data_IF_949392063943
#
_entry.id   IF_949392063943
#
_cell.length_a   1.000
_cell.length_b   1.000
_cell.length_c   1.000
_cell.angle_alpha   90.00
_cell.angle_beta   90.00
_cell.angle_gamma   90.00
#
_symmetry.space_group_name_H-M   'P 1'
#
loop_
_entity.id
_entity.type
_entity.pdbx_description
1 polymer ?
#
# COMPACT_ATOMS: atom_id res chain seq x y z
N UNK A 1 -0.02 41.61 1.72
CA UNK A 1 -1.33 40.51 1.31
C UNK A 1 -1.08 39.87 0.29
N UNK A 2 -0.64 40.44 -1.27
CA UNK A 2 -0.92 39.87 -2.33
C UNK A 2 0.48 38.74 -2.11
N UNK A 3 1.72 38.44 -1.94
CA UNK A 3 2.60 37.87 -1.83
C UNK A 3 2.10 36.76 -1.13
N UNK A 4 1.25 36.70 -0.17
CA UNK A 4 0.89 35.25 1.10
C UNK A 4 -0.28 34.72 0.30
N UNK A 5 -1.13 35.26 -0.52
CA UNK A 5 -1.97 34.60 -1.61
C UNK A 5 -1.51 33.91 -2.46
N UNK A 6 -0.31 34.07 -2.89
CA UNK A 6 0.35 33.24 -4.50
C UNK A 6 0.95 31.90 -3.77
N UNK A 7 0.99 32.49 -2.12
CA UNK A 7 2.43 30.85 -1.82
C UNK A 7 1.36 29.78 -1.18
N UNK A 8 -0.07 30.45 -0.87
CA UNK A 8 -0.71 29.10 -0.25
C UNK A 8 -1.70 29.06 -1.75
N UNK A 9 -1.94 29.29 -2.46
CA UNK A 9 -2.45 28.74 -4.38
C UNK A 9 -1.12 27.42 -4.94
N UNK A 10 -0.20 28.51 -4.71
CA UNK A 10 1.07 27.49 -5.33
C UNK A 10 1.16 25.84 -4.30
N UNK A 11 0.93 26.00 -2.87
CA UNK A 11 1.14 24.80 -2.58
C UNK A 11 -0.07 24.22 -2.29
N UNK A 12 -1.17 24.38 -2.39
CA UNK A 12 -2.51 23.82 -2.57
C UNK A 12 -2.41 23.20 -3.85
N UNK A 13 -2.36 23.92 -4.70
CA UNK A 13 -2.07 23.11 -6.60
C UNK A 13 -1.33 22.16 -6.64
N UNK A 14 0.01 22.61 -5.49
CA UNK A 14 0.44 20.75 -5.77
C UNK A 14 -0.05 19.81 -5.03
N UNK A 15 -0.26 19.92 -3.85
CA UNK A 15 -0.95 18.59 -3.37
C UNK A 15 -2.36 18.00 -4.13
N UNK A 16 -3.32 19.38 -4.83
CA UNK A 16 -3.97 18.68 -5.41
C UNK A 16 -4.00 17.69 -6.62
N UNK A 17 -2.63 18.11 -7.18
CA UNK A 17 -2.39 17.83 -8.08
C UNK A 17 -1.53 16.19 -8.05
N UNK A 18 -0.99 16.34 -6.65
CA UNK A 18 -0.28 15.00 -6.10
C UNK A 18 -1.66 13.97 -5.47
N UNK A 19 -2.78 14.56 -5.06
CA UNK A 19 -3.81 13.89 -4.80
C UNK A 19 -4.90 13.89 -5.63
N UNK A 20 -5.19 14.07 -6.65
CA UNK A 20 -6.18 14.53 -7.40
C UNK A 20 -7.76 13.87 -6.72
N UNK A 21 -7.74 12.49 -6.66
CA UNK A 21 -8.75 12.22 -6.04
C UNK A 21 -9.41 11.93 -4.57
N UNK A 22 -8.21 12.83 -3.96
CA UNK A 22 -8.78 13.13 -2.14
C UNK A 22 -9.91 14.04 -1.88
N UNK A 23 -10.33 13.54 -1.02
CA UNK A 23 -11.23 14.51 -0.38
C UNK A 23 -10.73 15.91 0.49
N UNK A 24 -11.83 17.24 -0.09
CA UNK A 24 -10.99 18.26 -0.09
C UNK A 24 -10.59 18.72 1.54
N UNK A 25 -11.77 17.99 2.72
CA UNK A 25 -11.20 18.27 3.98
C UNK A 25 -9.94 17.58 4.29
N UNK A 26 -9.67 15.91 3.99
CA UNK A 26 -8.52 15.24 4.16
C UNK A 26 -7.28 16.35 3.73
N UNK A 27 -7.20 16.73 2.57
CA UNK A 27 -5.94 17.67 2.01
C UNK A 27 -6.31 18.80 2.34
N UNK A 28 -6.81 19.51 3.17
CA UNK A 28 -6.60 20.62 4.06
C UNK A 28 -6.33 20.17 5.39
N UNK A 29 -6.42 19.19 6.03
CA UNK A 29 -5.75 18.83 7.03
C UNK A 29 -4.44 18.57 7.34
N UNK A 30 -3.99 18.07 5.82
CA UNK A 30 -2.40 17.51 5.25
C UNK A 30 -1.41 19.18 5.11
N UNK A 31 -2.27 19.57 4.45
CA UNK A 31 -1.54 21.25 4.07
C UNK A 31 -1.41 22.21 5.11
N UNK A 32 -2.63 21.98 6.39
CA UNK A 32 -2.09 22.62 7.46
C UNK A 32 -1.24 21.96 8.17
N UNK A 33 -1.06 20.90 8.79
CA UNK A 33 -0.17 20.16 9.44
C UNK A 33 0.98 20.24 8.45
N UNK A 34 1.42 20.05 7.16
CA UNK A 34 2.97 20.42 6.69
C UNK A 34 3.44 21.76 6.73
N UNK A 35 2.55 22.69 6.68
CA UNK A 35 2.39 24.39 6.10
C UNK A 35 1.79 25.21 7.09
N UNK A 36 2.44 24.94 8.76
CA UNK A 36 1.51 25.46 9.83
C UNK A 36 1.76 27.44 9.87
N UNK A 37 2.75 27.30 9.01
CA UNK A 37 3.09 29.11 9.13
C UNK A 37 2.37 29.50 7.78
N UNK A 38 1.95 28.79 6.96
CA UNK A 38 1.05 29.68 5.45
C UNK A 38 -0.35 29.84 5.87
N UNK A 39 -1.05 28.85 6.44
CA UNK A 39 -2.04 28.54 6.85
C UNK A 39 -2.14 28.70 8.38
N UNK A 40 -3.31 29.57 8.53
CA UNK A 40 -3.55 29.89 10.08
C UNK A 40 -4.47 28.93 10.79
N UNK A 41 -5.53 28.00 10.06
CA UNK A 41 -5.91 26.78 10.41
C UNK A 41 -6.49 25.74 9.12
N UNK A 42 -7.08 24.66 9.49
CA UNK A 42 -7.67 23.80 8.54
C UNK A 42 -8.71 24.16 7.52
N UNK A 43 -9.58 25.15 8.35
CA UNK A 43 -10.55 26.06 7.61
C UNK A 43 -9.85 26.49 6.24
N UNK A 44 -8.99 27.90 6.66
CA UNK A 44 -8.24 28.25 6.01
C UNK A 44 -7.38 27.60 4.35
N UNK A 45 -6.89 26.63 4.84
CA UNK A 45 -6.48 25.48 4.11
C UNK A 45 -7.26 25.02 3.36
N UNK A 46 -8.54 24.70 3.61
CA UNK A 46 -9.90 23.97 2.92
C UNK A 46 -10.58 25.21 2.09
N UNK A 47 -10.62 26.62 2.57
CA UNK A 47 -10.44 27.88 1.52
C UNK A 47 -9.91 27.69 0.44
N UNK A 48 -8.67 27.54 0.49
CA UNK A 48 -7.75 27.87 -0.73
C UNK A 48 -8.09 26.48 -1.48
N UNK A 49 -8.44 25.17 -0.64
CA UNK A 49 -8.98 24.27 -1.90
C UNK A 49 -9.88 24.15 -2.67
N UNK A 50 -10.58 25.09 -1.66
CA UNK A 50 -12.45 25.32 -2.40
C UNK A 50 -12.16 26.05 -3.73
N UNK A 51 -11.23 26.80 -3.37
CA UNK A 51 -11.37 28.36 -4.39
C UNK A 51 -10.71 26.99 -5.45
N UNK A 52 -9.90 26.98 -5.76
CA UNK A 52 -8.57 25.52 -6.61
C UNK A 52 -10.11 24.91 -7.02
N UNK A 53 -10.52 23.86 -6.43
CA UNK A 53 -11.39 22.67 -7.23
C UNK A 53 -12.65 23.65 -7.84
N UNK A 54 -12.95 24.88 -7.68
CA UNK A 54 -14.02 25.84 -8.53
C UNK A 54 -15.03 25.66 -7.40
N UNK A 55 -15.03 25.20 -6.49
CA UNK A 55 -16.38 25.05 -5.44
C UNK A 55 -16.65 26.53 -4.92
N UNK A 56 -16.00 26.79 -4.95
CA UNK A 56 -16.04 28.68 -4.54
C UNK A 56 -15.47 29.85 -5.37
N UNK A 57 -15.50 30.61 -5.58
CA UNK A 57 -15.25 31.95 -6.63
C UNK A 57 -15.98 31.75 -7.87
N UNK A 58 -16.56 32.82 -8.50
CA UNK A 58 -17.16 32.68 -9.96
C UNK A 58 -16.80 32.17 -10.71
N UNK A 59 -15.24 33.05 -11.35
CA UNK A 59 -14.53 33.00 -12.23
C UNK A 59 -13.57 31.41 -12.18
N UNK A 60 -13.65 30.48 -10.87
CA UNK A 60 -13.56 29.35 -10.93
C UNK A 60 -14.82 28.27 -11.01
N UNK A 61 -15.79 28.76 -10.65
CA UNK A 61 -16.79 27.72 -10.75
C UNK A 61 -17.10 27.12 -12.16
N UNK A 62 -16.82 28.42 -13.24
CA UNK A 62 -16.62 27.96 -14.45
C UNK A 62 -15.55 27.12 -15.55
N UNK A 63 -14.30 27.18 -14.35
CA UNK A 63 -13.54 25.79 -14.93
C UNK A 63 -13.38 24.74 -14.52
N UNK A 64 -14.91 24.28 -13.40
CA UNK A 64 -14.93 23.20 -12.91
C UNK A 64 -15.70 21.83 -14.07
N UNK A 65 -15.19 20.72 -14.02
CA UNK A 65 -15.67 19.90 -15.26
C UNK A 65 -17.07 19.68 -14.64
N UNK A 66 -18.29 19.78 -14.70
CA UNK A 66 -19.73 19.37 -14.33
C UNK A 66 -19.40 18.03 -14.80
N UNK A 67 -19.09 17.23 -13.69
CA UNK A 67 -19.96 16.01 -13.47
C UNK A 67 -21.43 16.07 -13.41
N UNK A 68 -21.99 14.82 -14.04
CA UNK A 68 -23.49 15.23 -14.08
C UNK A 68 -24.33 15.07 -12.63
N UNK A 69 -25.34 16.40 -13.16
CA UNK A 69 -25.78 17.09 -11.40
C UNK A 69 -25.77 18.25 -11.45
N UNK A 70 -26.81 18.76 -11.08
CA UNK A 70 -27.21 20.42 -10.62
C UNK A 70 -26.21 20.78 -9.79
N UNK A 71 -25.63 22.00 -9.23
CA UNK A 71 -24.76 22.13 -8.38
C UNK A 71 -26.00 22.72 -7.00
N UNK A 72 -25.65 21.91 -5.69
CA UNK A 72 -26.57 22.16 -4.86
C UNK A 72 -26.18 23.62 -4.39
N UNK A 73 -26.59 25.14 -4.67
CA UNK A 73 -26.88 26.03 -4.34
C UNK A 73 -27.26 26.22 -3.00
N UNK A 74 -26.46 26.68 -2.26
CA UNK A 74 -26.45 26.78 -0.45
C UNK A 74 -26.74 25.35 0.39
N UNK A 75 -25.88 25.23 1.42
CA UNK A 75 -26.20 24.75 2.64
C UNK A 75 -27.53 24.94 3.37
N UNK A 76 -28.56 24.32 3.25
CA UNK A 76 -30.02 24.92 3.75
C UNK A 76 -29.52 24.51 5.76
N UNK A 77 -28.81 23.20 5.55
CA UNK A 77 -28.46 21.93 6.69
C UNK A 77 -27.16 22.39 7.37
N UNK A 78 -26.89 22.85 9.02
CA UNK A 78 -25.97 22.73 9.44
C UNK A 78 -25.65 21.80 9.60
N UNK A 79 -25.02 20.73 9.18
CA UNK A 79 -24.60 19.45 9.71
C UNK A 79 -23.20 18.95 10.30
N UNK A 80 -22.44 18.52 11.19
CA UNK A 80 -21.84 18.54 12.44
C UNK A 80 -20.59 17.68 11.18
N UNK A 81 -19.38 18.44 11.29
CA UNK A 81 -18.24 17.72 10.80
C UNK A 81 -17.91 16.30 11.24
N UNK A 82 -17.81 15.49 10.16
CA UNK A 82 -17.71 13.86 10.60
C UNK A 82 -16.25 13.98 10.85
N UNK A 83 -16.09 13.01 11.91
CA UNK A 83 -15.15 12.39 12.28
C UNK A 83 -14.32 11.71 11.08
N UNK A 84 -13.56 11.97 10.70
CA UNK A 84 -13.08 11.16 9.46
C UNK A 84 -11.49 11.22 9.44
N UNK A 85 -10.87 9.54 9.47
CA UNK A 85 -9.71 9.44 9.48
C UNK A 85 -9.02 9.94 8.00
N UNK A 86 -7.83 10.07 7.59
CA UNK A 86 -6.94 10.76 6.93
C UNK A 86 -6.88 9.25 6.41
N UNK A 87 -7.21 9.15 5.07
CA UNK A 87 -6.84 8.09 4.24
C UNK A 87 -6.43 8.85 2.84
N UNK A 88 -5.01 8.22 2.75
CA UNK A 88 -4.31 9.06 1.40
C UNK A 88 -3.45 7.60 1.19
N UNK A 89 -3.27 7.67 -0.46
CA UNK A 89 -2.09 7.15 -0.43
C UNK A 89 -0.83 6.73 -0.40
N UNK A 90 -0.16 5.96 -0.46
CA UNK A 90 1.13 5.66 0.10
C UNK A 90 2.15 6.34 -1.77
N UNK A 91 2.55 7.33 -1.57
CA UNK A 91 3.45 7.81 -2.58
C UNK A 91 4.57 7.54 -2.79
N UNK A 92 5.31 6.33 -3.58
CA UNK A 92 7.01 6.07 -3.41
C UNK A 92 7.37 7.25 -4.52
N UNK A 93 8.38 7.63 -4.38
CA UNK A 93 8.77 8.33 -5.50
C UNK A 93 9.37 7.78 -7.01
N UNK A 94 8.73 8.07 -8.00
CA UNK A 94 8.90 7.65 -8.80
C UNK A 94 10.92 7.85 -9.62
N UNK A 95 11.51 7.55 -10.65
CA UNK A 95 12.65 7.59 -10.94
C UNK A 95 12.91 6.35 -11.80
N UNK A 96 14.73 6.55 -11.99
CA UNK A 96 14.80 5.64 -12.98
C UNK A 96 15.53 4.51 -12.31
N UNK A 97 15.06 3.84 -11.51
CA UNK A 97 15.26 2.50 -10.86
C UNK A 97 14.48 0.83 -11.46
N UNK A 98 15.08 -0.55 -10.45
CA UNK A 98 14.46 -1.51 -10.29
C UNK A 98 14.23 -1.31 -8.78
N UNK A 99 12.98 -1.96 -9.01
CA UNK A 99 12.31 -2.23 -7.27
C UNK A 99 11.49 -4.30 -7.71
N UNK A 100 12.46 -4.41 -6.52
CA UNK A 100 11.54 -5.82 -6.18
C UNK A 100 10.64 -6.10 -5.45
N UNK A 101 9.62 -6.70 -5.86
CA UNK A 101 8.30 -6.89 -5.04
C UNK A 101 8.27 -8.55 -4.44
N UNK A 102 8.40 -8.60 -3.03
CA UNK A 102 8.19 -9.98 -2.33
C UNK A 102 6.98 -9.81 -1.61
N UNK A 103 6.14 -10.79 -1.70
CA UNK A 103 4.82 -10.71 -0.57
C UNK A 103 4.79 -12.12 -0.26
N UNK A 104 3.69 -12.54 0.57
CA UNK A 104 3.15 -13.90 1.62
C UNK A 104 4.63 -14.29 1.89
N UNK A 105 5.65 -14.02 2.65
CA UNK A 105 6.67 -14.67 3.10
C UNK A 105 6.38 -15.59 4.65
N UNK A 106 5.61 -15.24 5.31
CA UNK A 106 4.90 -16.15 6.74
C UNK A 106 5.77 -16.36 7.40
N UNK A 107 7.13 -15.59 7.72
CA UNK A 107 7.64 -16.20 8.90
C UNK A 107 7.17 -16.25 9.99
N UNK A 108 7.33 -17.85 10.76
CA UNK A 108 8.38 -18.73 10.43
C UNK A 108 7.98 -19.99 9.38
N UNK A 109 7.07 -20.07 8.50
CA UNK A 109 6.63 -20.58 7.76
C UNK A 109 7.38 -20.17 6.37
N UNK A 110 7.98 -19.50 5.97
CA UNK A 110 8.79 -19.49 4.49
C UNK A 110 9.55 -20.79 4.01
N UNK A 111 9.48 -20.36 2.51
CA UNK A 111 10.13 -21.21 2.09
C UNK A 111 11.52 -20.23 1.53
N UNK A 112 12.76 -20.74 2.74
CA UNK A 112 13.97 -20.58 2.25
C UNK A 112 14.64 -20.27 1.11
N UNK A 113 14.60 -21.47 0.08
CA UNK A 113 14.77 -21.49 -0.85
C UNK A 113 14.43 -20.85 -2.27
N UNK A 114 13.15 -20.46 -2.12
CA UNK A 114 12.35 -19.67 -2.76
C UNK A 114 12.59 -18.40 -2.36
N UNK A 115 12.71 -17.70 -1.37
CA UNK A 115 13.13 -16.31 -0.81
C UNK A 115 14.59 -16.37 -1.21
N UNK A 116 15.23 -16.77 -1.01
CA UNK A 116 16.50 -17.14 -1.69
C UNK A 116 16.77 -16.42 -3.35
N UNK A 117 15.87 -16.99 -3.64
CA UNK A 117 16.11 -17.13 -5.49
C UNK A 117 15.39 -15.95 -5.98
N UNK A 118 14.36 -15.18 -4.85
CA UNK A 118 13.83 -14.26 -5.11
C UNK A 118 14.78 -12.93 -5.06
N UNK A 119 15.23 -12.83 -4.16
CA UNK A 119 16.24 -12.10 -3.14
C UNK A 119 17.62 -11.59 -4.42
N UNK A 120 18.57 -13.13 -4.57
CA UNK A 120 19.56 -13.12 -6.10
C UNK A 120 19.07 -12.21 -7.23
N UNK A 121 17.94 -13.42 -7.55
CA UNK A 121 17.17 -12.57 -8.59
C UNK A 121 17.16 -10.94 -8.47
N UNK A 122 16.56 -10.57 -7.20
CA UNK A 122 16.40 -8.93 -7.49
C UNK A 122 17.76 -8.39 -7.66
N UNK A 123 18.84 -8.38 -7.02
CA UNK A 123 20.42 -7.84 -6.75
C UNK A 123 21.21 -8.24 -7.99
N UNK A 124 20.63 -9.23 -8.87
CA UNK A 124 21.53 -9.44 -10.37
C UNK A 124 20.92 -8.61 -10.98
N UNK A 125 19.68 -8.42 -10.57
CA UNK A 125 18.86 -7.15 -11.69
C UNK A 125 18.98 -5.94 -11.27
N UNK A 126 20.26 -5.73 -9.95
CA UNK A 126 20.04 -4.04 -9.96
C UNK A 126 19.10 -3.57 -9.09
N UNK A 127 18.45 -3.80 -8.52
CA UNK A 127 16.79 -3.58 -7.86
C UNK A 127 17.40 -3.03 -6.58
N UNK A 128 17.63 -1.28 -6.67
CA UNK A 128 17.76 -0.61 -5.45
C UNK A 128 16.86 -0.64 -4.71
N UNK A 129 15.81 -1.05 -4.60
CA UNK A 129 14.46 -0.69 -4.16
C UNK A 129 13.77 -2.12 -3.61
N UNK A 130 13.64 -2.63 -2.81
CA UNK A 130 12.63 -3.80 -2.01
C UNK A 130 11.47 -3.24 -1.48
N UNK A 131 10.20 -3.84 -1.99
CA UNK A 131 8.71 -3.90 -1.42
C UNK A 131 8.32 -5.14 -0.89
N UNK A 132 8.30 -5.41 0.35
CA UNK A 132 7.40 -6.33 1.15
C UNK A 132 6.07 -6.17 1.23
N UNK A 133 4.91 -7.20 0.25
CA UNK A 133 3.89 -5.91 0.31
C UNK A 133 3.00 -6.75 0.86
N UNK A 134 2.90 -7.03 1.67
CA UNK A 134 2.47 -7.64 3.16
C UNK A 134 2.92 -9.47 3.51
N UNK A 135 2.11 -9.62 4.49
CA UNK A 135 2.07 -10.83 5.43
C UNK A 135 3.59 -11.71 4.85
N UNK A 136 4.39 -10.66 5.90
CA UNK A 136 5.97 -10.92 6.38
C UNK A 136 6.30 -11.89 7.03
N UNK A 137 5.25 -11.96 8.24
CA UNK A 137 5.01 -12.11 9.02
C UNK A 137 3.57 -13.08 9.57
N UNK A 138 3.77 -14.25 9.81
CA UNK A 138 2.85 -14.93 10.24
C UNK A 138 1.29 -14.80 11.44
N UNK A 139 2.29 -14.69 12.53
CA UNK A 139 1.60 -14.41 13.51
C UNK A 139 0.50 -15.86 14.45
N UNK A 140 0.45 -16.19 13.53
CA UNK A 140 -0.04 -17.67 13.89
C UNK A 140 -0.34 -17.80 15.50
N UNK A 141 -0.05 -16.90 16.49
CA UNK A 141 -0.64 -16.97 17.83
C UNK A 141 -1.04 -16.12 18.24
N UNK A 142 -1.23 -15.29 17.10
CA UNK A 142 -2.44 -14.15 17.11
C UNK A 142 -3.56 -14.11 16.71
N UNK A 143 -3.66 -15.68 15.60
CA UNK A 143 -4.51 -15.78 15.07
C UNK A 143 -6.05 -16.23 15.89
N UNK A 144 -7.10 -16.24 15.15
CA UNK A 144 -7.99 -15.93 15.59
C UNK A 144 -8.99 -17.38 15.71
N UNK A 145 -8.06 -18.41 14.74
CA UNK A 145 -8.49 -19.81 14.61
C UNK A 145 -7.60 -20.76 15.64
N UNK A 146 -8.05 -21.93 16.11
CA UNK A 146 -7.44 -22.94 16.90
C UNK A 146 -6.35 -22.96 16.67
N UNK A 147 -5.25 -22.90 18.19
CA UNK A 147 -3.98 -22.58 18.01
C UNK A 147 -3.08 -24.24 18.62
N UNK A 148 -2.28 -24.82 17.67
CA UNK A 148 -1.39 -25.46 18.83
C UNK A 148 -0.20 -24.93 19.56
N UNK A 149 -0.02 -24.88 21.00
CA UNK A 149 0.58 -24.57 21.26
C UNK A 149 1.46 -24.77 21.50
N UNK A 150 2.25 -25.85 21.05
CA UNK A 150 3.64 -25.99 20.69
C UNK A 150 4.13 -25.58 20.09
N UNK A 151 3.82 -24.36 18.83
CA UNK A 151 4.55 -23.80 17.73
C UNK A 151 4.80 -22.72 18.64
N UNK A 152 5.62 -22.14 17.50
CA UNK A 152 6.56 -20.99 17.47
C UNK A 152 6.23 -19.85 18.33
N UNK A 153 6.59 -19.40 18.97
CA UNK A 153 6.47 -17.94 20.21
C UNK A 153 6.07 -16.98 18.97
N UNK A 154 6.07 -16.02 19.73
CA UNK A 154 5.64 -14.76 19.12
C UNK A 154 7.09 -13.91 19.01
N UNK A 155 7.43 -13.77 19.62
CA UNK A 155 9.13 -13.54 19.87
C UNK A 155 9.70 -13.82 18.81
N UNK A 156 9.89 -15.36 18.62
CA UNK A 156 10.66 -15.65 17.60
C UNK A 156 10.41 -15.23 16.24
N UNK A 157 9.13 -15.19 15.90
CA UNK A 157 8.69 -14.64 14.67
C UNK A 157 8.60 -13.15 14.35
N UNK A 158 8.84 -12.26 15.84
CA UNK A 158 9.36 -10.67 15.63
C UNK A 158 11.09 -10.83 15.45
N UNK A 159 11.93 -11.21 16.30
CA UNK A 159 13.04 -11.45 15.69
C UNK A 159 13.75 -12.06 14.56
N UNK A 160 13.21 -12.94 13.71
CA UNK A 160 12.80 -13.40 12.52
C UNK A 160 13.28 -12.20 11.36
N UNK A 161 11.91 -12.11 11.91
CA UNK A 161 11.33 -10.83 10.99
C UNK A 161 12.30 -9.13 10.77
N UNK A 162 12.79 -9.02 12.14
CA UNK A 162 14.15 -7.83 12.61
C UNK A 162 15.01 -8.16 11.63
N UNK A 163 15.59 -9.85 11.65
CA UNK A 163 16.68 -9.97 11.17
C UNK A 163 16.78 -10.15 9.97
N UNK A 164 16.00 -10.16 8.97
CA UNK A 164 15.27 -10.06 7.39
C UNK A 164 15.37 -8.86 7.17
N UNK A 165 14.75 -7.81 7.85
CA UNK A 165 14.57 -6.53 7.68
C UNK A 165 15.75 -5.87 7.42
N UNK A 166 17.06 -6.19 8.38
CA UNK A 166 17.86 -6.00 9.13
C UNK A 166 19.10 -6.23 7.74
N UNK A 167 19.17 -7.56 7.50
CA UNK A 167 19.90 -8.16 6.15
C UNK A 167 18.93 -7.62 4.55
N UNK A 168 17.88 -6.91 4.60
CA UNK A 168 17.13 -6.23 3.60
C UNK A 168 17.59 -4.75 3.44
N UNK A 169 18.28 -4.20 4.45
CA UNK A 169 18.65 -2.72 4.07
C UNK A 169 19.76 -2.85 4.46
N UNK A 170 20.63 -3.94 4.39
CA UNK A 170 22.45 -3.77 3.82
C UNK A 170 22.27 -3.75 2.11
N UNK A 171 21.54 -4.80 1.66
CA UNK A 171 21.76 -4.75 0.52
C UNK A 171 20.69 -3.76 -0.46
N UNK A 172 19.71 -3.11 0.26
CA UNK A 172 18.71 -2.54 -0.90
C UNK A 172 18.68 -1.02 -0.34
N UNK A 173 18.67 -0.18 -0.82
CA UNK A 173 19.10 1.55 -0.70
C UNK A 173 17.59 1.62 0.06
N UNK A 174 16.60 1.43 -0.19
CA UNK A 174 15.78 1.65 0.14
C UNK A 174 14.39 0.47 -0.17
N UNK A 175 14.12 0.14 1.44
CA UNK A 175 13.23 -0.94 2.29
C UNK A 175 11.87 -0.48 2.43
N UNK A 176 10.60 -1.17 1.71
CA UNK A 176 9.39 -0.90 1.81
C UNK A 176 8.77 -1.31 2.62
N UNK A 177 8.01 -1.56 3.85
CA UNK A 177 7.00 -2.66 4.03
C UNK A 177 5.57 -2.32 4.28
N UNK A 178 4.78 -3.12 3.92
CA UNK A 178 3.60 -2.79 3.89
C UNK A 178 2.98 -3.90 4.81
N UNK A 179 1.92 -3.56 5.74
CA UNK A 179 1.08 -4.49 6.38
C UNK A 179 -0.18 -5.42 5.22
N UNK A 180 0.37 -6.46 5.76
CA UNK A 180 -0.63 -7.68 5.30
C UNK A 180 -2.12 -7.96 6.21
N UNK A 181 -2.89 -9.03 6.01
CA UNK A 181 -3.63 -9.26 6.88
C UNK A 181 -3.32 -9.84 8.18
N UNK A 182 -2.20 -10.68 8.11
CA UNK A 182 -1.46 -11.56 9.04
C UNK A 182 -0.82 -10.58 10.30
N UNK A 183 0.01 -9.72 9.42
CA UNK A 183 0.49 -8.23 10.18
C UNK A 183 0.14 -7.86 10.97
N UNK A 184 -1.79 -7.09 10.57
CA UNK A 184 -2.47 -6.57 11.32
C UNK A 184 -3.27 -7.90 12.34
N UNK A 185 -2.66 -8.94 12.31
CA UNK A 185 -2.77 -9.98 13.68
C UNK A 185 -2.71 -9.17 14.54
N UNK A 186 -1.59 -8.15 14.55
CA UNK A 186 -0.72 -7.85 16.01
C UNK A 186 -1.92 -6.85 16.86
N UNK A 187 -1.87 -5.58 15.68
CA UNK A 187 -2.65 -4.68 16.18
C UNK A 187 -4.13 -5.11 17.02
N UNK A 188 -4.46 -6.24 15.45
CA UNK A 188 -6.52 -6.29 16.27
C UNK A 188 -6.53 -7.34 17.79
N UNK A 189 -5.08 -7.84 18.22
CA UNK A 189 -5.23 -8.53 19.55
C UNK A 189 -4.96 -7.77 20.28
N UNK A 190 -4.03 -6.41 20.50
CA UNK A 190 -4.04 -5.77 21.42
C UNK A 190 -5.68 -4.98 21.36
N UNK A 191 -5.65 -4.53 20.24
CA UNK A 191 -7.36 -3.74 20.21
C UNK A 191 -8.13 -4.98 20.67
N UNK A 192 -8.15 -5.82 21.07
CA UNK A 192 -9.43 -7.00 21.63
C UNK A 192 -8.99 -7.79 22.62
N UNK A 193 -7.58 -7.76 23.38
CA UNK A 193 -7.08 -8.26 24.20
C UNK A 193 -6.28 -7.40 25.70
N UNK A 194 -5.87 -6.36 25.09
CA UNK A 194 -4.87 -5.38 25.48
C UNK A 194 -5.32 -3.95 24.80
N UNK A 195 -6.31 -3.08 24.91
CA UNK A 195 -6.68 -1.94 24.49
C UNK A 195 -6.16 -0.63 25.33
N UNK A 196 -5.60 -1.10 26.29
CA UNK A 196 -4.39 -0.39 27.06
C UNK A 196 -2.80 -0.29 26.80
N UNK A 197 -2.54 -0.92 25.92
CA UNK A 197 -1.35 -0.76 25.26
C UNK A 197 -1.60 -0.12 23.84
N UNK A 198 -2.44 0.27 23.27
CA UNK A 198 -2.65 0.70 21.99
C UNK A 198 -2.03 1.87 21.87
N UNK A 199 -1.98 2.90 23.02
CA UNK A 199 -1.64 4.24 22.96
C UNK A 199 -0.20 4.58 23.12
N UNK A 200 0.41 3.37 23.27
CA UNK A 200 1.70 3.32 24.25
C UNK A 200 2.57 3.04 22.81
N UNK A 201 3.67 3.76 22.49
CA UNK A 201 4.49 4.11 21.49
C UNK A 201 5.75 2.77 21.37
N UNK A 202 5.87 2.19 22.44
CA UNK A 202 6.83 1.22 22.38
C UNK A 202 5.94 0.04 21.75
N UNK A 203 4.63 -0.49 22.12
CA UNK A 203 4.22 -1.64 21.39
C UNK A 203 3.20 -1.18 19.60
N UNK A 204 3.26 -0.17 19.39
CA UNK A 204 3.31 0.21 17.76
C UNK A 204 4.35 -0.79 17.04
N UNK A 205 3.55 -1.92 15.76
CA UNK A 205 3.84 -2.57 15.10
C UNK A 205 5.12 -2.56 14.59
N UNK A 206 5.30 -1.24 13.91
CA UNK A 206 6.50 -0.45 13.20
C UNK A 206 7.77 -0.30 14.32
N UNK A 207 7.77 -0.10 15.43
CA UNK A 207 8.67 0.13 16.79
C UNK A 207 9.23 -1.25 17.26
N UNK A 208 7.90 -1.90 17.42
CA UNK A 208 8.91 -3.79 18.01
C UNK A 208 9.62 -4.25 16.78
N UNK A 209 8.94 -3.76 15.82
CA UNK A 209 9.96 -4.09 14.18
C UNK A 209 11.52 -3.56 14.01
N UNK A 210 11.43 -2.42 15.50
CA UNK A 210 12.88 -1.34 15.16
C UNK A 210 12.97 -0.83 13.64
N UNK A 211 11.53 -1.02 13.37
CA UNK A 211 11.92 -0.28 11.12
C UNK A 211 12.43 0.82 10.89
N UNK A 212 12.12 2.16 12.18
CA UNK A 212 13.03 3.15 11.82
C UNK A 212 14.18 2.91 12.29
N UNK A 213 15.55 2.36 12.89
CA UNK A 213 16.56 2.14 13.16
C UNK A 213 17.29 1.73 12.16
N UNK A 214 16.70 0.82 10.79
CA UNK A 214 17.21 0.02 9.91
C UNK A 214 16.43 1.03 8.65
N UNK A 215 15.82 1.97 9.00
CA UNK A 215 15.78 3.32 7.28
C UNK A 215 14.48 2.00 6.81
N UNK A 216 13.60 0.95 7.26
CA UNK A 216 12.16 0.95 6.98
C UNK A 216 11.32 1.30 6.89
N UNK A 217 10.77 1.83 5.70
CA UNK A 217 9.05 2.56 5.73
C UNK A 217 8.10 1.84 5.71
N UNK A 218 7.84 1.46 6.82
CA UNK A 218 6.28 0.61 7.12
C UNK A 218 5.33 1.90 6.86
N UNK A 219 4.19 0.83 5.81
CA UNK A 219 2.59 1.35 5.05
C UNK A 219 2.13 0.45 5.69
N UNK A 220 1.15 1.64 6.63
CA UNK A 220 0.02 1.00 7.59
C UNK A 220 -0.99 1.38 6.75
N UNK A 221 -2.46 1.13 7.72
CA UNK A 221 -3.65 1.84 7.63
C UNK A 221 -4.55 1.36 6.08
N UNK A 222 -3.68 0.08 5.36
CA UNK A 222 -4.22 -0.45 4.19
C UNK A 222 -4.17 0.50 3.27
N UNK A 223 -3.20 1.45 3.22
CA UNK A 223 -3.30 2.76 2.48
C UNK A 223 -2.75 1.94 1.12
N UNK A 224 -3.00 2.53 -0.40
CA UNK A 224 -3.10 1.65 -1.83
C UNK A 224 -1.09 2.47 -1.55
N UNK A 225 -0.56 1.66 -2.46
CA UNK A 225 0.74 2.27 -2.97
C UNK A 225 0.72 2.95 -4.22
N UNK A 226 1.12 3.99 -4.51
CA UNK A 226 1.26 5.03 -5.94
C UNK A 226 1.95 4.92 -6.06
N UNK A 227 2.58 4.11 -7.35
CA UNK A 227 3.96 4.37 -7.85
C UNK A 227 3.69 4.69 -9.33
N UNK A 228 3.65 5.55 -9.70
CA UNK A 228 3.48 6.82 -10.47
C UNK A 228 1.93 6.10 -11.93
N UNK A 229 2.13 5.43 -12.37
CA UNK A 229 0.92 4.77 -13.09
C UNK A 229 0.82 3.26 -12.76
N UNK A 230 1.26 2.90 -11.47
CA UNK A 230 0.86 1.47 -10.86
C UNK A 230 0.69 1.68 -9.23
N UNK A 231 -0.58 0.64 -9.01
CA UNK A 231 -1.02 0.94 -7.80
C UNK A 231 -0.63 -0.57 -7.23
N UNK A 232 -0.21 -0.34 -6.05
CA UNK A 232 -0.24 -1.72 -5.02
C UNK A 232 -0.84 -1.54 -3.87
N UNK A 233 -1.73 -3.14 -4.24
CA UNK A 233 -1.83 -3.52 -3.18
C UNK A 233 -2.06 -4.86 -2.13
N UNK A 234 -1.66 -4.90 -1.09
CA UNK A 234 -1.56 -6.79 -0.73
C UNK A 234 -2.59 -7.28 -1.03
N UNK A 235 -3.78 -6.88 -1.27
CA UNK A 235 -5.16 -7.66 -1.43
C UNK A 235 -6.04 -7.84 -0.48
N UNK A 236 -5.71 -7.86 0.74
CA UNK A 236 -6.99 -7.87 1.77
C UNK A 236 -7.53 -6.81 1.68
N UNK A 237 -7.61 -5.66 1.33
CA UNK A 237 -8.10 -4.28 1.25
C UNK A 237 -9.46 -4.14 0.81
N UNK A 238 -9.62 -5.05 -0.59
CA UNK A 238 -11.03 -5.14 -0.38
C UNK A 238 -11.86 -6.49 0.27
N UNK A 239 -12.87 -5.72 0.67
CA UNK A 239 -14.04 -6.75 1.17
C UNK A 239 -14.24 -7.65 0.20
N UNK A 240 -14.58 -8.70 0.64
CA UNK A 240 -15.13 -9.91 -0.39
C UNK A 240 -14.47 -11.12 -0.87
N UNK A 241 -14.49 -12.20 -1.65
CA UNK A 241 -13.85 -13.22 -1.90
C UNK A 241 -13.20 -12.90 -3.29
N UNK A 242 -12.23 -12.85 -3.34
CA UNK A 242 -11.04 -12.88 -4.39
C UNK A 242 -10.30 -14.11 -4.17
N UNK A 243 -10.58 -14.60 -3.19
CA UNK A 243 -9.58 -15.72 -2.83
C UNK A 243 -9.70 -17.14 -3.57
N UNK A 244 -10.90 -17.33 -4.61
CA UNK A 244 -11.39 -18.68 -5.22
C UNK A 244 -11.10 -18.52 -6.26
N UNK A 245 -10.60 -17.42 -7.29
CA UNK A 245 -11.23 -17.11 -8.75
C UNK A 245 -9.65 -17.73 -9.30
N UNK A 246 -9.76 -18.62 -10.32
CA UNK A 246 -9.16 -19.25 -10.93
C UNK A 246 -7.99 -18.25 -12.11
N UNK A 247 -8.23 -17.19 -12.47
CA UNK A 247 -7.50 -15.68 -11.90
C UNK A 247 -7.91 -14.52 -11.57
N UNK A 248 -7.07 -14.95 -10.22
CA UNK A 248 -6.95 -13.50 -9.15
C UNK A 248 -6.83 -12.04 -9.88
N UNK A 249 -5.70 -11.67 -10.90
CA UNK A 249 -5.61 -10.86 -11.66
C UNK A 249 -6.89 -10.39 -12.30
N UNK A 250 -7.38 -10.88 -12.90
CA UNK A 250 -9.06 -10.85 -13.49
C UNK A 250 -10.18 -9.94 -12.17
N UNK A 251 -10.46 -10.76 -11.25
CA UNK A 251 -11.03 -10.56 -10.10
C UNK A 251 -10.03 -8.97 -9.64
N UNK A 252 -9.33 -8.92 -9.61
CA UNK A 252 -8.69 -7.51 -8.81
C UNK A 252 -8.79 -6.30 -10.29
N UNK A 253 -8.83 -6.83 -11.71
CA UNK A 253 -9.03 -6.04 -12.94
C UNK A 253 -10.59 -5.70 -12.48
N UNK A 254 -11.61 -6.41 -12.37
CA UNK A 254 -12.95 -5.84 -12.33
C UNK A 254 -13.16 -5.02 -11.15
N UNK A 255 -12.56 -5.35 -9.72
CA UNK A 255 -12.43 -4.31 -8.56
C UNK A 255 -12.06 -2.89 -8.89
N UNK A 256 -10.87 -2.57 -9.59
CA UNK A 256 -10.09 -1.54 -9.61
C UNK A 256 -10.01 -0.52 -10.74
N UNK A 257 -10.64 -1.33 -12.06
CA UNK A 257 -10.48 -0.59 -13.66
C UNK A 257 -9.52 -0.32 -13.30
N UNK A 258 -8.25 -0.33 -12.93
CA UNK A 258 -6.64 0.57 -12.92
C UNK A 258 -5.65 -0.20 -12.61
N UNK A 259 -5.16 -0.19 -13.58
CA UNK A 259 -3.45 -1.05 -13.53
C UNK A 259 -2.71 -1.03 -12.17
N UNK A 260 -2.82 -2.89 -11.80
CA UNK A 260 -2.65 -2.86 -10.00
C UNK A 260 -1.71 -3.95 -9.93
N UNK A 261 -0.76 -4.28 -8.97
CA UNK A 261 -0.27 -5.78 -8.58
C UNK A 261 -1.17 -5.75 -6.71
N UNK A 262 -1.13 -7.01 -6.75
CA UNK A 262 -1.84 -7.63 -5.49
C UNK A 262 -0.61 -9.01 -5.43
N UNK A 263 -0.57 -9.74 -3.70
CA UNK A 263 0.20 -10.79 -3.26
C UNK A 263 -1.18 -11.31 -2.79
N UNK A 264 -1.12 -11.72 -1.29
CA UNK A 264 -2.41 -12.35 -0.70
C UNK A 264 -3.01 -14.09 -0.98
N UNK A 265 -2.83 -14.02 -2.42
CA UNK A 265 -3.73 -15.33 -2.80
C UNK A 265 -2.89 -15.88 -2.92
N UNK A 266 -1.12 -16.31 -2.82
CA UNK A 266 -0.23 -17.22 -3.27
C UNK A 266 -0.24 -17.45 -4.90
N UNK A 267 -1.07 -17.00 -5.63
CA UNK A 267 -0.90 -17.51 -7.11
C UNK A 267 -0.59 -16.38 -8.24
N UNK A 268 0.43 -16.46 -8.72
CA UNK A 268 0.81 -15.56 -9.98
C UNK A 268 -0.37 -15.71 -11.05
N UNK A 269 -0.51 -14.72 -11.35
CA UNK A 269 -1.27 -14.28 -12.73
C UNK A 269 -1.62 -12.83 -13.17
N UNK A 270 -1.70 -12.93 -14.46
CA UNK A 270 -2.07 -11.89 -14.96
C UNK A 270 -3.32 -11.78 -15.75
N UNK A 271 -3.69 -10.41 -16.28
CA UNK A 271 -4.96 -9.93 -17.17
C UNK A 271 -4.48 -8.41 -17.40
N UNK A 272 -4.82 -8.66 -18.96
CA UNK A 272 -4.86 -7.68 -19.61
C UNK A 272 -5.87 -7.02 -20.43
N UNK A 273 -6.86 -5.92 -20.25
CA UNK A 273 -8.04 -4.93 -20.79
C UNK A 273 -7.36 -4.01 -21.87
N UNK A 274 -7.75 -3.79 -23.13
CA UNK A 274 -7.68 -2.58 -23.28
C UNK A 274 -9.49 -1.90 -22.87
N UNK A 275 -9.42 -0.90 -22.82
CA UNK A 275 -10.80 0.14 -22.07
C UNK A 275 -10.87 0.30 -23.47
N UNK A 276 -11.98 1.26 -23.42
CA UNK A 276 -13.07 1.33 -24.98
C UNK A 276 -12.22 2.95 -25.10
N UNK A 277 -12.16 3.39 -24.49
CA UNK A 277 -10.85 4.70 -25.14
C UNK A 277 -9.71 4.46 -25.34
N UNK A 278 -9.49 3.30 -25.62
CA UNK A 278 -8.23 2.75 -25.84
C UNK A 278 -6.69 2.63 -24.61
N UNK A 279 -7.45 2.81 -23.72
CA UNK A 279 -6.07 2.69 -22.67
C UNK A 279 -5.99 1.74 -22.22
N UNK A 280 -4.15 0.70 -22.13
CA UNK A 280 -4.41 -0.66 -21.47
C UNK A 280 -4.10 -0.49 -20.35
N UNK A 281 -5.15 -1.72 -19.57
CA UNK A 281 -4.94 -1.67 -18.25
C UNK A 281 -4.29 -3.03 -17.92
N UNK A 282 -3.25 -3.49 -16.89
CA UNK A 282 -2.68 -4.53 -16.79
C UNK A 282 -3.07 -4.89 -14.81
N UNK A 283 -3.59 -6.07 -14.68
CA UNK A 283 -3.61 -6.25 -13.20
C UNK A 283 -2.73 -7.72 -13.39
N UNK A 284 -1.92 -8.17 -11.90
CA UNK A 284 -1.00 -8.86 -11.52
C UNK A 284 -1.59 -9.48 -10.59
N UNK A 285 -1.64 -10.70 -9.61
CA UNK A 285 -1.28 -11.18 -8.60
C UNK A 285 0.03 -11.97 -8.63
N UNK A 286 0.82 -11.62 -7.31
CA UNK A 286 1.97 -12.71 -7.32
C UNK A 286 1.50 -14.03 -7.01
N UNK A 287 2.82 -14.71 -6.84
CA UNK A 287 2.42 -16.20 -6.06
C UNK A 287 3.45 -15.77 -4.60
N UNK A 288 3.50 -16.30 -3.60
CA UNK A 288 4.08 -16.59 -2.04
C UNK A 288 5.41 -17.05 -2.21
N UNK A 289 5.88 -16.84 -1.06
CA UNK A 289 7.42 -17.06 -0.48
C UNK A 289 7.20 -17.98 0.49
N UNK A 290 6.21 -18.56 0.99
CA UNK A 290 5.78 -19.22 1.99
C UNK A 290 5.85 -20.84 1.85
N UNK A 291 5.79 -21.83 2.20
CA UNK A 291 5.65 -22.91 2.01
C UNK A 291 4.08 -23.43 1.58
N UNK A 292 4.08 -24.02 0.59
CA UNK A 292 2.50 -24.18 -0.15
C UNK A 292 2.10 -25.20 -0.20
N UNK A 293 2.37 -26.06 1.00
CA UNK A 293 1.63 -27.00 1.19
C UNK A 293 1.34 -27.01 2.96
N UNK A 294 0.85 -26.15 3.53
CA UNK A 294 0.92 -25.99 5.17
C UNK A 294 -0.19 -26.83 5.44
N UNK A 295 -0.29 -27.17 6.79
CA UNK A 295 -1.21 -28.13 7.16
C UNK A 295 -2.54 -27.70 7.41
N UNK A 296 -2.80 -26.34 7.46
CA UNK A 296 -4.19 -25.76 7.03
C UNK A 296 -5.03 -26.55 5.49
N UNK A 297 -3.75 -25.81 4.59
CA UNK A 297 -3.69 -25.58 3.34
C UNK A 297 -3.46 -27.00 2.02
N UNK A 298 -3.30 -28.35 3.28
CA UNK A 298 -2.56 -29.26 1.96
C UNK A 298 -2.44 -29.13 0.27
N UNK A 299 -4.01 -29.05 0.16
CA UNK A 299 -4.09 -29.52 -1.28
C UNK A 299 -4.71 -28.02 -1.79
N UNK A 300 -4.02 -27.31 -2.43
CA UNK A 300 -3.88 -26.09 -2.92
C UNK A 300 -3.76 -25.70 -4.70
N UNK A 301 -3.54 -24.20 -4.78
CA UNK A 301 -3.08 -24.46 -6.48
C UNK A 301 -2.41 -23.10 -6.15
N UNK A 302 -1.64 -23.09 -4.97
CA UNK A 302 -0.42 -22.03 -4.88
C UNK A 302 1.13 -21.87 -5.80
N UNK A 303 1.65 -20.79 -5.96
CA UNK A 303 3.19 -21.40 -6.37
C UNK A 303 4.08 -20.13 -5.87
N UNK A 304 5.03 -20.25 -5.89
CA UNK A 304 6.22 -19.25 -5.32
C UNK A 304 6.38 -18.36 -6.83
N UNK A 305 6.42 -17.79 -6.39
CA UNK A 305 6.38 -16.38 -7.32
C UNK A 305 6.72 -14.97 -6.79
N UNK A 306 7.60 -13.78 -7.54
CA UNK A 306 7.57 -12.47 -6.81
C UNK A 306 7.40 -11.55 -7.85
N UNK A 307 7.79 -10.34 -7.98
CA UNK A 307 7.95 -9.13 -8.57
C UNK A 307 9.15 -8.69 -9.30
N UNK A 308 9.67 -7.73 -10.38
CA UNK A 308 10.21 -6.99 -10.68
C UNK A 308 9.41 -6.49 -11.28
N UNK A 309 9.79 -4.46 -11.03
CA UNK A 309 9.16 -3.76 -11.65
C UNK A 309 10.51 -2.53 -11.79
N UNK A 310 10.37 -2.21 -13.25
CA UNK A 310 11.75 -1.18 -13.44
C UNK A 310 10.69 0.26 -13.73
N UNK A 311 10.89 1.18 -12.47
CA UNK A 311 10.23 2.05 -12.84
C UNK A 311 11.30 3.69 -13.33
N UNK A 312 10.22 4.42 -14.16
CA UNK A 312 10.80 5.73 -14.90
C UNK A 312 10.41 6.22 -14.21
N UNK A 313 11.58 7.36 -14.63
CA UNK A 313 10.84 8.68 -13.95
C UNK A 313 9.60 9.49 -14.29
N UNK A 314 8.94 9.12 -15.48
CA UNK A 314 7.66 9.75 -15.96
C UNK A 314 7.02 9.14 -15.20
N UNK A 315 6.91 8.28 -14.42
CA UNK A 315 5.89 7.42 -13.96
C UNK A 315 5.72 6.41 -14.56
N UNK A 316 5.95 5.96 -16.08
CA UNK A 316 6.04 4.52 -16.79
C UNK A 316 6.68 3.51 -15.76
N UNK A 317 6.39 2.18 -16.01
CA UNK A 317 6.42 0.78 -15.57
C UNK A 317 6.50 0.07 -16.31
N UNK A 318 7.62 -0.88 -15.81
CA UNK A 318 7.42 -2.19 -16.59
C UNK A 318 7.41 -3.79 -15.65
N UNK A 319 6.22 -4.32 -15.48
CA UNK A 319 6.50 -4.93 -14.76
C UNK A 319 6.45 -6.72 -15.20
N UNK A 320 7.72 -7.27 -14.07
CA UNK A 320 7.93 -8.83 -14.66
C UNK A 320 7.45 -9.48 -13.39
N UNK A 321 5.97 -10.23 -13.87
CA UNK A 321 5.50 -11.22 -12.59
C UNK A 321 6.00 -12.38 -12.50
N UNK A 322 7.06 -13.31 -12.10
CA UNK A 322 8.15 -14.05 -11.94
C UNK A 322 7.65 -15.24 -11.13
N UNK A 323 7.85 -16.38 -11.20
CA UNK A 323 7.30 -17.63 -11.03
C UNK A 323 8.68 -18.56 -10.78
N UNK A 324 8.79 -19.14 -9.91
CA UNK A 324 9.65 -19.88 -9.42
C UNK A 324 8.99 -21.30 -9.47
N UNK A 325 9.96 -21.97 -10.26
CA UNK A 325 9.50 -23.76 -10.44
C UNK A 325 10.93 -24.45 -10.67
N UNK A 326 10.58 -25.78 -10.14
CA UNK A 326 12.21 -26.37 -9.99
C UNK A 326 13.36 -25.34 -9.73
N UNK A 327 13.58 -24.36 -8.64
CA UNK A 327 14.28 -23.67 -8.18
C UNK A 327 15.22 -22.92 -9.55
N UNK A 328 14.23 -22.54 -11.04
CA UNK A 328 14.42 -21.56 -11.53
C UNK A 328 13.63 -20.98 -11.34
N UNK A 329 13.83 -19.33 -11.86
CA UNK A 329 12.45 -17.70 -12.17
C UNK A 329 12.49 -18.39 -13.64
N UNK A 330 11.07 -18.14 -13.95
CA UNK A 330 10.01 -18.27 -15.71
C UNK A 330 9.65 -17.12 -15.50
#
# INVERSE_FOLDING_TARGET
MAKKQGIKSDIAEQVIAKFPKAATLTLAKKLFKENPSVYKDVEDARVSLRYLKGSIGGKNRAKRERVTGEPTTGNTFVIPEPDNTEWLPFSIPVGDYNMLILSDIHFPYHDKEALEIALNYGLKNNCTSLLINGDMLDFYQLSRFDKDPRKRHFSEEIEMGRDFLLQCSKHFKHVYFKLGNHCERYEKYLYVKAPEFLNVPDFQFKVLLRAAEMGVHVIEDKRIIDLGYLNILHGHEFLGATSQAVNPARGLFLKTNESCVIGHLHKSSEHTQTTLNGKLITTWSTGCLCDLHPEYARINNWNHGFALVEVKSDGSYRLHNKRIYNKKVL
#
